data_IF_905553187263
#
_entry.id   IF_905553187263
#
_cell.length_a   1.000
_cell.length_b   1.000
_cell.length_c   1.000
_cell.angle_alpha   90.00
_cell.angle_beta   90.00
_cell.angle_gamma   90.00
#
_symmetry.space_group_name_H-M   'P 1'
#
loop_
_entity.id
_entity.type
_entity.pdbx_description
1 polymer ?
#
# COMPACT_ATOMS: atom_id res chain seq x y z
N UNK A 1 12.88 -7.05 0.08
CA UNK A 1 12.04 -5.24 0.84
C UNK A 1 11.94 -5.64 2.18
N UNK A 2 12.86 -4.78 3.14
CA UNK A 2 12.20 -4.64 4.74
C UNK A 2 10.17 -4.64 4.80
N UNK A 3 9.72 -5.47 4.62
CA UNK A 3 8.39 -6.38 5.06
C UNK A 3 7.80 -5.60 6.51
N UNK A 4 9.30 -5.60 7.63
CA UNK A 4 8.54 -4.74 8.83
C UNK A 4 8.44 -3.65 8.89
N UNK A 5 9.21 -2.92 8.51
CA UNK A 5 8.44 -1.29 7.59
C UNK A 5 7.71 -1.06 7.25
N UNK A 6 7.18 -1.66 6.41
CA UNK A 6 5.97 -2.00 5.54
C UNK A 6 4.93 -1.74 6.24
N UNK A 7 4.94 -2.69 7.60
CA UNK A 7 4.08 -3.13 8.15
C UNK A 7 3.95 -1.75 9.18
N UNK A 8 5.24 -1.32 9.63
CA UNK A 8 4.88 -0.31 10.80
C UNK A 8 3.85 0.75 10.03
N UNK A 9 4.64 0.96 8.91
CA UNK A 9 4.81 2.31 8.18
C UNK A 9 2.90 2.13 7.50
N UNK A 10 2.77 1.45 7.28
CA UNK A 10 1.10 1.25 6.86
C UNK A 10 0.11 1.16 7.94
N UNK A 11 0.65 0.45 9.04
CA UNK A 11 -0.74 1.02 10.69
C UNK A 11 -0.61 2.13 10.70
N UNK A 12 0.07 3.13 10.18
CA UNK A 12 -0.17 4.54 10.64
C UNK A 12 -0.17 5.02 9.34
N UNK A 13 -0.50 4.97 8.35
CA UNK A 13 -1.17 5.57 7.08
C UNK A 13 -2.74 4.81 6.80
N UNK A 14 -2.96 3.49 7.05
CA UNK A 14 -3.98 3.45 6.70
C UNK A 14 -4.83 3.12 8.26
N UNK A 15 -4.19 3.19 9.68
CA UNK A 15 -4.54 2.55 10.83
C UNK A 15 -4.85 1.43 10.62
N UNK A 16 -5.31 0.86 12.11
CA UNK A 16 -4.94 -1.03 12.50
C UNK A 16 -6.37 -0.49 13.48
N UNK A 17 -7.13 -1.88 13.19
CA UNK A 17 -7.85 -2.16 14.15
C UNK A 17 -7.78 -3.53 14.70
N UNK A 18 -7.97 -3.74 15.59
CA UNK A 18 -8.04 -5.33 16.50
C UNK A 18 -9.92 -5.96 16.63
N UNK A 19 -10.73 -4.90 16.04
CA UNK A 19 -12.21 -5.64 15.80
C UNK A 19 -12.35 -5.59 14.78
N UNK A 20 -13.69 -6.16 14.07
CA UNK A 20 -14.31 -6.33 13.03
C UNK A 20 -15.24 -4.66 13.09
N UNK A 21 -14.96 -3.94 11.78
CA UNK A 21 -15.97 -2.97 11.43
C UNK A 21 -16.16 -3.15 10.22
N UNK A 22 -17.14 -2.23 10.16
CA UNK A 22 -17.71 -1.47 9.13
C UNK A 22 -16.86 -0.43 8.14
N UNK A 23 -16.25 -0.68 7.17
CA UNK A 23 -15.37 0.58 6.14
C UNK A 23 -16.64 1.76 6.17
N UNK A 24 -16.59 2.44 5.36
CA UNK A 24 -17.32 3.75 4.57
C UNK A 24 -18.13 3.16 3.70
N UNK A 25 -18.17 2.10 3.01
CA UNK A 25 -18.79 1.45 2.12
C UNK A 25 -19.87 0.27 3.04
N UNK A 26 -19.42 0.20 4.19
CA UNK A 26 -20.66 -0.63 4.93
C UNK A 26 -20.14 -2.32 4.70
N UNK A 27 -18.50 -2.57 4.10
CA UNK A 27 -18.20 -4.11 4.00
C UNK A 27 -16.96 -4.02 5.39
N UNK A 28 -17.73 -5.46 6.02
CA UNK A 28 -16.85 -5.91 7.04
C UNK A 28 -15.18 -5.86 6.99
N UNK A 29 -14.61 -4.91 7.61
CA UNK A 29 -13.24 -4.94 7.68
C UNK A 29 -12.33 -5.33 9.18
N UNK A 30 -11.33 -5.69 9.14
CA UNK A 30 -10.70 -5.35 10.41
C UNK A 30 -8.71 -5.35 9.82
N UNK A 31 -8.18 -5.40 11.26
CA UNK A 31 -6.60 -5.16 10.97
C UNK A 31 -6.20 -3.36 10.17
N UNK A 32 -5.49 -3.92 9.44
CA UNK A 32 -4.73 -2.82 8.75
C UNK A 32 -5.78 -2.61 7.33
N UNK A 33 -6.78 -2.67 6.98
CA UNK A 33 -7.68 -1.91 6.45
C UNK A 33 -7.66 -3.41 5.66
N UNK A 34 -7.86 -4.88 6.59
CA UNK A 34 -7.97 -5.59 5.43
C UNK A 34 -9.83 -6.38 5.20
N UNK A 35 -9.95 -6.18 4.04
CA UNK A 35 -11.76 -6.04 3.49
C UNK A 35 -12.03 -8.22 4.05
N UNK A 36 -12.82 -8.33 5.32
CA UNK A 36 -13.20 -9.88 5.06
C UNK A 36 -13.44 -10.67 4.20
N UNK A 37 -13.05 -11.69 3.45
CA UNK A 37 -13.30 -12.21 2.54
C UNK A 37 -14.18 -13.72 3.20
N UNK A 38 -15.05 -14.22 2.33
CA UNK A 38 -15.31 -15.81 2.64
C UNK A 38 -14.70 -16.81 2.77
N UNK A 39 -12.87 -16.78 2.41
CA UNK A 39 -12.12 -17.81 2.91
C UNK A 39 -11.75 -17.58 3.86
N UNK A 40 -11.92 -16.13 4.62
CA UNK A 40 -11.66 -16.00 6.50
C UNK A 40 -12.38 -16.52 7.78
N UNK A 41 -11.93 -16.83 8.34
CA UNK A 41 -12.41 -17.13 9.20
C UNK A 41 -13.24 -16.58 10.43
N UNK A 42 -12.99 -14.97 9.84
CA UNK A 42 -13.65 -14.93 9.82
C UNK A 42 -15.24 -13.79 9.62
N UNK A 43 -15.55 -14.46 8.49
CA UNK A 43 -16.34 -14.19 7.32
C UNK A 43 -18.21 -14.39 8.66
N UNK A 44 -18.83 -13.68 8.28
CA UNK A 44 -20.18 -13.81 9.13
C UNK A 44 -19.98 -13.21 10.46
N UNK A 45 -19.09 -13.15 11.08
CA UNK A 45 -18.89 -12.63 12.37
C UNK A 45 -19.66 -10.96 12.88
N UNK A 46 -19.93 -10.81 14.00
CA UNK A 46 -20.46 -9.94 13.73
C UNK A 46 -19.35 -8.33 14.34
N UNK A 47 -19.65 -7.37 14.01
CA UNK A 47 -18.80 -6.14 14.15
C UNK A 47 -18.47 -6.24 15.77
N UNK A 48 -17.48 -5.44 15.60
CA UNK A 48 -17.09 -5.79 17.47
C UNK A 48 -16.42 -7.17 18.03
N UNK A 49 -16.45 -8.25 16.94
CA UNK A 49 -15.58 -9.60 17.62
C UNK A 49 -14.04 -9.00 17.22
N UNK A 50 -13.11 -9.52 18.24
CA UNK A 50 -12.27 -9.25 18.81
C UNK A 50 -11.27 -9.87 17.68
N UNK A 51 -9.93 -9.13 17.11
CA UNK A 51 -9.01 -9.77 16.35
C UNK A 51 -7.74 -9.84 17.13
N UNK A 52 -6.86 -11.01 17.30
CA UNK A 52 -5.60 -10.77 17.71
C UNK A 52 -4.58 -10.15 16.98
N UNK A 53 -3.39 -9.56 17.19
CA UNK A 53 -2.20 -8.90 16.68
C UNK A 53 -1.95 -10.08 15.69
N UNK A 54 -1.76 -11.65 16.39
CA UNK A 54 -1.06 -12.01 15.22
C UNK A 54 -1.85 -12.63 13.93
N UNK A 55 -3.43 -12.62 14.13
CA UNK A 55 -4.58 -12.63 12.78
C UNK A 55 -3.75 -11.33 11.92
N UNK A 56 -4.29 -10.41 12.44
CA UNK A 56 -3.97 -8.71 11.87
C UNK A 56 -2.53 -9.04 10.98
N UNK A 57 -1.36 -9.35 11.72
CA UNK A 57 -0.08 -9.39 11.14
C UNK A 57 -0.26 -10.70 9.85
N UNK A 58 -1.00 -11.85 9.87
CA UNK A 58 -1.36 -12.71 9.18
C UNK A 58 -1.67 -12.25 7.91
N UNK A 59 -2.87 -12.09 8.05
CA UNK A 59 -4.07 -11.05 6.62
C UNK A 59 -3.11 -10.07 6.03
N UNK A 60 -2.59 -9.28 7.14
CA UNK A 60 -1.46 -8.29 6.64
C UNK A 60 -0.57 -8.38 5.71
N UNK A 61 0.07 -9.86 5.97
CA UNK A 61 1.66 -10.19 5.14
C UNK A 61 1.26 -10.71 3.96
N UNK A 62 -0.41 -11.82 4.02
CA UNK A 62 -1.13 -11.97 2.46
C UNK A 62 -2.02 -10.67 2.04
N UNK A 63 -1.99 -9.66 2.20
CA UNK A 63 -2.34 -8.52 1.49
C UNK A 63 -1.31 -8.01 1.02
N UNK A 64 0.12 -7.65 1.64
CA UNK A 64 1.29 -7.25 1.25
C UNK A 64 1.92 -8.07 0.25
N UNK A 65 1.82 -9.40 -0.03
CA UNK A 65 1.62 -10.41 -0.97
C UNK A 65 1.31 -10.44 -1.89
N UNK A 66 -0.21 -9.77 -1.94
CA UNK A 66 -1.28 -9.40 -3.19
C UNK A 66 -0.48 -8.37 -3.71
N UNK A 67 -0.51 -7.00 -2.47
CA UNK A 67 -0.17 -6.09 -3.15
C UNK A 67 1.68 -5.68 -4.20
N UNK A 68 2.78 -6.52 -3.66
CA UNK A 68 3.78 -6.84 -4.47
C UNK A 68 3.19 -7.48 -5.73
N UNK A 69 3.01 -8.58 -5.76
CA UNK A 69 2.21 -9.11 -6.84
C UNK A 69 1.70 -8.39 -7.81
N UNK A 70 0.57 -6.94 -7.56
CA UNK A 70 0.35 -6.16 -8.29
C UNK A 70 1.34 -5.29 -9.02
N UNK A 71 2.32 -5.07 -7.91
CA UNK A 71 3.62 -4.11 -7.61
C UNK A 71 4.42 -4.88 -9.31
N UNK A 72 4.01 -6.14 -9.23
CA UNK A 72 5.19 -6.64 -10.30
C UNK A 72 4.40 -6.74 -11.45
N UNK A 73 2.79 -7.09 -11.76
CA UNK A 73 2.75 -6.63 -12.65
C UNK A 73 2.27 -5.31 -13.12
N UNK A 74 2.16 -4.91 -12.51
CA UNK A 74 2.42 -3.09 -12.92
C UNK A 74 4.15 -2.52 -13.73
N UNK A 75 5.27 -3.25 -13.10
CA UNK A 75 6.48 -2.61 -13.62
C UNK A 75 7.46 -3.51 -14.20
N UNK A 76 7.05 -4.97 -14.03
CA UNK A 76 7.58 -5.89 -14.88
C UNK A 76 8.28 -6.77 -13.29
N UNK A 77 8.37 -8.07 -13.08
CA UNK A 77 8.38 -8.97 -11.63
C UNK A 77 10.21 -8.58 -11.77
N UNK A 78 10.91 -8.56 -12.53
CA UNK A 78 12.17 -8.75 -12.38
C UNK A 78 12.97 -6.99 -12.30
N UNK A 79 11.66 -6.15 -12.66
CA UNK A 79 11.85 -4.96 -12.65
C UNK A 79 11.97 -4.13 -11.25
N UNK A 80 10.53 -4.72 -11.21
CA UNK A 80 10.40 -4.22 -9.84
C UNK A 80 11.41 -4.73 -8.15
N UNK A 81 11.50 -6.44 -8.79
CA UNK A 81 12.92 -6.76 -7.71
C UNK A 81 13.99 -6.29 -7.56
N UNK A 82 14.54 -4.95 -8.47
CA UNK A 82 16.02 -4.28 -9.12
C UNK A 82 15.88 -3.16 -8.53
N UNK A 83 14.65 -2.92 -8.20
CA UNK A 83 14.43 -1.09 -7.45
C UNK A 83 15.05 -1.42 -6.27
N UNK A 84 15.60 -0.07 -5.76
CA UNK A 84 16.11 0.09 -4.50
C UNK A 84 15.07 -0.65 -3.62
N UNK A 85 15.51 -0.89 -1.91
CA UNK A 85 14.81 -1.27 -1.10
C UNK A 85 13.72 -0.12 -1.00
N UNK A 86 14.39 1.17 -1.09
CA UNK A 86 13.48 2.11 -0.30
C UNK A 86 12.34 2.70 -1.62
N UNK A 87 12.52 2.46 -2.55
CA UNK A 87 11.29 2.54 -3.86
C UNK A 87 10.45 1.54 -3.66
N UNK A 88 10.60 0.74 -3.55
CA UNK A 88 9.65 -0.69 -3.48
C UNK A 88 8.96 -0.48 -2.42
N UNK A 89 9.31 0.00 -1.22
CA UNK A 89 8.60 0.48 0.09
C UNK A 89 7.28 1.44 -0.45
N UNK A 90 7.95 2.18 -0.85
CA UNK A 90 7.01 3.98 -1.65
C UNK A 90 6.32 3.12 -2.44
N UNK A 91 6.68 1.98 -3.57
CA UNK A 91 5.33 1.81 -4.24
C UNK A 91 4.65 1.04 -3.95
N UNK A 92 4.74 0.04 -3.11
CA UNK A 92 3.92 -0.81 -2.29
C UNK A 92 2.86 0.24 -1.24
N UNK A 93 3.35 1.27 -0.75
CA UNK A 93 2.93 1.78 0.10
C UNK A 93 1.63 2.25 -0.77
N UNK A 94 1.90 2.99 -2.14
CA UNK A 94 0.95 4.03 -2.84
C UNK A 94 -0.25 2.91 -3.32
N UNK A 95 0.36 1.32 -3.79
CA UNK A 95 -0.51 0.27 -4.34
C UNK A 95 -1.58 0.05 -3.16
N UNK A 96 -1.15 0.06 -1.98
CA UNK A 96 -2.18 0.15 -1.10
C UNK A 96 -2.95 1.32 -1.11
N UNK A 97 -2.69 2.26 -0.82
CA UNK A 97 -3.58 3.66 -1.30
C UNK A 97 -4.62 3.41 -2.25
N UNK A 98 -3.92 3.15 -3.84
CA UNK A 98 -4.34 3.60 -4.55
C UNK A 98 -5.01 2.65 -5.49
N UNK A 99 -4.49 1.29 -5.79
CA UNK A 99 -4.47 0.54 -6.52
C UNK A 99 -4.00 0.32 -7.33
N UNK A 100 -3.88 -0.62 -8.56
CA UNK A 100 -2.79 -0.84 -9.68
C UNK A 100 -3.94 -0.12 -10.63
N UNK A 101 -4.88 -0.18 -10.94
CA UNK A 101 -5.55 1.01 -12.01
C UNK A 101 -5.31 1.96 -11.76
N UNK A 102 -5.26 2.98 -10.32
CA UNK A 102 -5.00 4.20 -10.68
C UNK A 102 -3.78 4.88 -10.34
N UNK A 103 -2.98 3.75 -10.13
CA UNK A 103 -1.42 3.87 -10.25
C UNK A 103 -1.12 3.70 -11.41
N UNK A 104 -1.53 2.92 -12.16
CA UNK A 104 -0.99 2.48 -13.81
C UNK A 104 -1.20 4.13 -14.51
N UNK A 105 -2.44 4.86 -14.06
CA UNK A 105 -2.39 6.02 -14.76
C UNK A 105 -1.19 7.26 -14.39
N UNK A 106 -0.37 6.61 -13.50
CA UNK A 106 0.54 7.85 -13.42
C UNK A 106 1.76 8.01 -14.47
N UNK A 107 1.80 7.86 -15.70
CA UNK A 107 2.33 8.10 -16.82
C UNK A 107 3.96 8.46 -16.78
N UNK A 108 4.18 9.11 -16.20
CA UNK A 108 5.03 9.91 -15.93
C UNK A 108 5.87 10.17 -14.92
N UNK A 109 5.06 9.35 -13.50
CA UNK A 109 6.20 9.09 -12.60
C UNK A 109 6.69 7.43 -13.27
N UNK A 110 5.70 6.68 -13.56
CA UNK A 110 6.02 5.24 -13.66
C UNK A 110 6.97 5.29 -14.74
N UNK A 111 7.21 6.28 -15.73
CA UNK A 111 8.36 6.33 -16.55
C UNK A 111 9.82 6.68 -15.95
N UNK A 112 9.24 7.52 -15.02
CA UNK A 112 10.63 7.98 -14.64
C UNK A 112 11.29 7.10 -13.32
N UNK A 113 10.44 5.86 -12.74
CA UNK A 113 10.55 4.99 -11.80
C UNK A 113 11.20 4.12 -13.04
N UNK A 114 10.44 3.94 -14.19
CA UNK A 114 11.76 3.36 -15.20
C UNK A 114 12.64 3.45 -15.54
N UNK A 115 13.14 4.22 -15.35
CA UNK A 115 14.63 4.97 -15.55
C UNK A 115 15.12 5.36 -14.62
N UNK A 116 14.84 5.23 -13.74
CA UNK A 116 15.52 5.08 -12.11
C UNK A 116 16.22 6.75 -11.73
N UNK A 117 14.96 7.59 -12.08
CA UNK A 117 15.45 8.92 -11.83
C UNK A 117 14.15 9.33 -10.86
N UNK A 118 14.96 9.40 -10.04
CA UNK A 118 14.05 9.59 -8.40
C UNK A 118 13.44 11.04 -8.40
N UNK A 119 14.42 11.85 -8.60
CA UNK A 119 14.03 13.29 -8.40
C UNK A 119 12.57 13.30 -9.24
N UNK A 120 12.48 13.08 -10.27
CA UNK A 120 11.76 12.86 -11.90
C UNK A 120 10.32 12.53 -10.98
N UNK A 121 10.63 11.13 -10.21
CA UNK A 121 9.32 10.55 -10.04
C UNK A 121 8.90 11.80 -8.62
N UNK A 122 9.49 12.04 -8.26
CA UNK A 122 9.13 13.02 -6.78
C UNK A 122 8.46 14.22 -7.49
N UNK A 123 8.78 14.75 -8.72
CA UNK A 123 8.15 15.57 -8.67
C UNK A 123 6.45 15.13 -9.40
N UNK A 124 6.80 14.30 -10.34
CA UNK A 124 5.91 14.20 -10.97
C UNK A 124 4.73 13.48 -9.87
N UNK A 125 4.73 13.15 -9.09
CA UNK A 125 3.84 12.54 -7.90
C UNK A 125 3.98 13.58 -7.40
N UNK A 126 4.37 14.04 -6.63
CA UNK A 126 3.32 15.85 -6.02
C UNK A 126 2.92 16.53 -6.74
N UNK A 127 2.80 16.48 -8.36
CA UNK A 127 1.83 17.19 -9.34
C UNK A 127 0.56 16.41 -10.10
N UNK A 128 0.13 15.41 -8.90
CA UNK A 128 -0.72 14.66 -9.15
C UNK A 128 -2.46 14.75 -7.81
N UNK A 129 -3.39 14.50 -8.55
CA UNK A 129 -4.33 14.51 -7.64
C UNK A 129 -4.46 13.60 -6.70
N UNK A 130 -3.43 12.73 -6.53
CA UNK A 130 -3.30 11.97 -4.72
C UNK A 130 -2.58 12.78 -3.88
N UNK A 131 -1.86 13.79 -4.44
CA UNK A 131 -0.74 14.14 -4.17
C UNK A 131 -1.53 15.29 -2.84
N UNK A 132 -2.97 15.99 -3.76
CA UNK A 132 -3.88 16.98 -3.29
C UNK A 132 -5.14 16.08 -2.43
N UNK A 133 -4.88 14.63 -2.34
CA UNK A 133 -6.09 14.33 -1.63
C UNK A 133 -5.54 13.38 -0.45
N UNK A 134 -4.25 13.33 -0.31
CA UNK A 134 -3.33 12.51 0.52
C UNK A 134 -2.04 13.45 0.88
N UNK A 135 -2.22 14.57 1.12
CA UNK A 135 -0.90 15.81 1.43
C UNK A 135 0.37 14.92 2.39
N UNK A 136 -0.40 15.15 3.36
CA UNK A 136 0.79 14.43 3.73
C UNK A 136 1.21 13.00 3.72
N UNK A 137 0.76 11.87 3.67
CA UNK A 137 1.27 10.79 3.29
C UNK A 137 2.30 11.48 2.22
N UNK A 138 1.36 11.37 1.05
CA UNK A 138 2.17 11.56 -0.46
C UNK A 138 3.22 12.69 -0.14
N UNK A 139 3.55 13.62 0.63
CA UNK A 139 4.88 14.48 0.38
C UNK A 139 5.98 13.26 1.26
N UNK A 140 5.20 12.60 2.39
CA UNK A 140 6.11 12.13 3.18
C UNK A 140 6.83 10.72 2.10
N UNK A 141 6.24 10.44 1.33
CA UNK A 141 6.35 9.31 0.46
C UNK A 141 7.62 10.12 -1.16
N UNK A 142 7.30 10.57 -1.14
CA UNK A 142 7.96 11.99 -2.44
C UNK A 142 9.03 12.12 -1.88
N UNK A 143 9.53 12.89 -0.63
CA UNK A 143 10.82 12.71 0.35
C UNK A 143 11.46 12.02 0.69
N UNK A 144 11.10 10.80 0.74
CA UNK A 144 11.84 9.42 0.72
C UNK A 144 12.31 9.58 -0.82
N UNK A 145 11.92 9.27 -1.88
CA UNK A 145 11.91 9.58 -3.25
C UNK A 145 12.92 9.93 -3.74
N UNK A 146 12.46 11.33 -3.76
CA UNK A 146 13.82 12.16 -4.13
C UNK A 146 15.17 11.70 -3.19
N UNK A 147 14.95 11.15 -1.99
CA UNK A 147 16.62 11.26 -1.37
C UNK A 147 17.17 9.98 -1.65
N UNK A 148 16.20 8.97 -2.23
CA UNK A 148 16.90 7.83 -3.04
C UNK A 148 18.53 7.78 -3.58
#
# INVERSE_FOLDING_TARGET
MNREAVYEQLKIDEGVEYVIYNDHLGYATFGVGHLVLESDSEFGEPVGTGISEERVKECFEADLDLAIGECDALYGKGNFNDLPDEVQQILVNMMFNMGRTRLSKFKNFNAAIHDHNWEKAAVEGRDSLWYRQVTNRAERLMSRMESV
#
